data_IF_637493293540
#
_entry.id   IF_637493293540
#
_cell.length_a   1.000
_cell.length_b   1.000
_cell.length_c   1.000
_cell.angle_alpha   90.00
_cell.angle_beta   90.00
_cell.angle_gamma   90.00
#
_symmetry.space_group_name_H-M   'P 1'
#
loop_
_entity.id
_entity.type
_entity.pdbx_description
1 polymer ?
#
# COMPACT_ATOMS: atom_id res chain seq x y z
N UNK A 1 10.42 -7.20 14.29
CA UNK A 1 8.88 -6.79 15.00
C UNK A 1 8.42 -5.76 13.77
N UNK A 2 7.76 -5.08 13.16
CA UNK A 2 7.30 -4.15 12.55
C UNK A 2 6.08 -3.06 13.51
N UNK A 3 5.99 -1.85 13.40
CA UNK A 3 5.16 -0.74 14.23
C UNK A 3 3.79 -0.77 13.25
N UNK A 4 2.62 -1.58 13.56
CA UNK A 4 1.34 -1.23 13.23
C UNK A 4 0.60 -0.05 13.16
N UNK A 5 0.10 1.10 12.36
CA UNK A 5 -0.79 2.04 12.27
C UNK A 5 -1.87 1.94 12.03
N UNK A 6 -2.75 1.94 13.00
CA UNK A 6 -4.14 1.58 12.90
C UNK A 6 -4.62 2.90 12.16
N UNK A 7 -5.87 2.42 10.96
CA UNK A 7 -6.38 3.45 10.44
C UNK A 7 -6.95 4.74 10.90
N UNK A 8 -6.92 5.40 10.75
CA UNK A 8 -7.15 7.29 11.34
C UNK A 8 -8.46 7.56 10.28
N UNK A 9 -9.51 8.64 10.38
CA UNK A 9 -10.51 9.04 9.18
C UNK A 9 -10.16 9.92 8.63
N UNK A 10 -8.79 9.91 8.23
CA UNK A 10 -8.03 10.34 7.42
C UNK A 10 -7.57 9.49 6.03
N UNK A 11 -7.41 8.50 6.63
CA UNK A 11 -6.89 7.26 6.05
C UNK A 11 -8.04 6.22 5.63
N UNK A 12 -9.04 6.69 5.80
CA UNK A 12 -10.43 6.23 5.39
C UNK A 12 -9.99 4.35 5.90
N UNK A 13 -10.48 3.56 5.01
CA UNK A 13 -10.05 1.98 5.77
C UNK A 13 -8.35 1.46 4.95
N UNK A 14 -7.41 2.21 5.17
CA UNK A 14 -6.17 1.76 5.23
C UNK A 14 -5.51 1.45 6.35
N UNK A 15 -4.80 0.88 6.91
CA UNK A 15 -3.97 0.40 7.73
C UNK A 15 -2.10 0.38 7.09
N UNK A 16 -1.30 0.56 8.25
CA UNK A 16 -0.25 0.44 7.67
C UNK A 16 0.65 -0.32 8.24
N UNK A 17 1.53 -1.39 8.08
CA UNK A 17 2.84 -1.90 9.15
C UNK A 17 3.80 -1.47 8.41
N UNK A 18 4.90 -0.70 9.28
CA UNK A 18 5.94 -0.75 8.93
C UNK A 18 6.73 -0.97 9.21
N UNK A 19 7.81 -1.69 8.44
CA UNK A 19 9.08 -2.39 8.11
C UNK A 19 10.27 -1.83 8.34
N UNK A 20 11.51 -2.79 8.81
CA UNK A 20 12.90 -1.72 8.60
C UNK A 20 12.88 -1.18 7.26
N UNK A 21 12.26 -1.51 5.91
CA UNK A 21 13.26 -0.75 4.96
C UNK A 21 11.74 -0.96 4.00
N UNK A 22 10.05 -1.11 4.61
CA UNK A 22 9.39 -1.39 3.66
C UNK A 22 8.48 -0.97 4.48
N UNK A 23 6.99 -1.17 3.78
CA UNK A 23 5.63 -0.94 4.92
C UNK A 23 4.74 -2.02 3.84
N UNK A 24 3.67 -2.63 5.19
CA UNK A 24 2.26 -3.04 4.17
C UNK A 24 0.96 -2.10 4.30
N UNK A 25 0.98 -1.85 3.04
CA UNK A 25 -0.58 -0.94 2.57
C UNK A 25 -1.52 -1.96 3.05
N UNK A 26 -2.14 -1.81 3.55
CA UNK A 26 -3.10 -2.88 3.88
C UNK A 26 -4.79 -2.18 3.95
N UNK A 27 -5.63 -2.86 2.92
CA UNK A 27 -7.22 -2.25 3.25
C UNK A 27 -7.82 -3.62 3.81
N UNK A 28 -7.99 -3.04 5.14
CA UNK A 28 -8.88 -3.58 6.44
C UNK A 28 -9.59 -2.79 7.05
N UNK A 29 -11.04 -3.31 6.94
CA UNK A 29 -12.46 -2.57 7.51
C UNK A 29 -13.47 -3.84 7.66
N UNK A 30 -14.69 -3.62 8.60
CA UNK A 30 -15.50 -4.47 9.04
C UNK A 30 -16.54 -5.28 8.37
N UNK A 31 -16.81 -4.55 7.04
CA UNK A 31 -17.13 -5.57 5.45
C UNK A 31 -17.13 -4.70 5.09
N UNK A 32 -16.62 -5.26 3.81
CA UNK A 32 -16.68 -5.12 1.95
C UNK A 32 -16.02 -3.36 1.66
N UNK A 33 -14.90 -2.61 1.51
CA UNK A 33 -14.87 -1.49 1.13
C UNK A 33 -15.18 -1.95 -0.60
N UNK A 34 -16.44 -1.76 -0.76
CA UNK A 34 -16.60 -1.62 -2.69
C UNK A 34 -15.27 -1.57 -3.12
N UNK A 35 -14.98 -2.39 -4.47
CA UNK A 35 -14.28 -2.37 -5.66
C UNK A 35 -12.99 -2.83 -5.22
N UNK A 36 -12.13 -2.30 -4.17
CA UNK A 36 -10.54 -3.06 -3.37
C UNK A 36 -10.91 -4.12 -3.72
N UNK A 37 -9.95 -5.03 -4.38
CA UNK A 37 -9.53 -6.39 -4.96
C UNK A 37 -8.31 -6.66 -5.48
N UNK A 38 -7.45 -7.89 -4.89
CA UNK A 38 -6.92 -8.19 -5.53
C UNK A 38 -6.50 -8.52 -7.21
N UNK A 39 -5.81 -8.03 -8.11
CA UNK A 39 -6.24 -8.63 -9.77
C UNK A 39 -5.30 -10.05 -9.60
N UNK A 40 -4.06 -9.49 -9.57
CA UNK A 40 -3.00 -10.88 -9.03
C UNK A 40 -1.87 -10.62 -8.16
N UNK A 41 -0.86 -11.44 -7.77
CA UNK A 41 -0.46 -11.77 -7.09
C UNK A 41 0.61 -10.53 -6.57
N UNK A 42 1.00 -9.40 -7.87
CA UNK A 42 1.48 -8.52 -7.53
C UNK A 42 0.48 -7.12 -8.05
N UNK A 43 -0.80 -7.26 -8.32
CA UNK A 43 -1.67 -5.81 -8.24
C UNK A 43 -2.54 -6.18 -7.79
N UNK A 44 -3.04 -4.66 -7.08
CA UNK A 44 -3.79 -4.33 -6.17
C UNK A 44 -4.41 -3.28 -6.89
N UNK A 45 -5.83 -3.88 -7.39
CA UNK A 45 -6.76 -2.59 -7.75
C UNK A 45 -7.79 -2.04 -6.62
N UNK A 46 -7.93 -0.73 -6.50
CA UNK A 46 -8.87 -0.12 -5.97
C UNK A 46 -9.64 0.94 -6.53
N UNK A 47 -10.68 1.84 -5.86
CA UNK A 47 -11.84 2.92 -6.53
C UNK A 47 -10.26 4.15 -6.71
N UNK A 48 -10.39 4.89 -7.94
CA UNK A 48 -9.81 6.12 -7.59
C UNK A 48 -10.04 7.24 -6.59
N UNK A 49 -11.50 6.90 -6.15
CA UNK A 49 -11.71 7.90 -5.16
C UNK A 49 -10.92 7.69 -3.99
N UNK A 50 -10.12 6.62 -3.58
CA UNK A 50 -9.35 6.18 -2.44
C UNK A 50 -8.00 6.83 -2.55
N UNK A 51 -7.47 7.69 -3.67
CA UNK A 51 -6.36 8.70 -4.09
C UNK A 51 -6.27 9.19 -2.36
N UNK A 52 -7.06 9.95 -2.35
CA UNK A 52 -6.93 10.89 -0.92
C UNK A 52 -6.77 10.03 0.48
N UNK A 53 -7.50 8.75 0.34
CA UNK A 53 -7.05 7.61 1.83
C UNK A 53 -5.51 7.27 1.58
N UNK A 54 -5.26 7.19 0.53
CA UNK A 54 -3.81 6.26 0.44
C UNK A 54 -2.11 7.17 0.63
N UNK A 55 -2.35 8.52 0.28
CA UNK A 55 -2.12 9.74 0.21
C UNK A 55 -1.77 9.92 1.86
N UNK A 56 -2.79 10.33 2.50
CA UNK A 56 -2.86 9.91 3.92
C UNK A 56 -2.12 9.25 4.22
N UNK A 57 -2.26 7.76 4.20
CA UNK A 57 -1.63 6.61 4.73
C UNK A 57 0.18 6.67 4.73
N UNK A 58 0.45 7.44 3.30
CA UNK A 58 2.04 7.27 2.87
C UNK A 58 2.35 8.95 4.21
N UNK A 59 1.89 9.78 4.08
CA UNK A 59 2.28 10.79 4.97
C UNK A 59 2.28 9.81 6.60
N UNK A 60 1.62 9.04 7.22
CA UNK A 60 1.67 8.67 8.00
C UNK A 60 3.07 7.20 8.24
N UNK A 61 2.96 6.91 7.29
CA UNK A 61 4.45 6.24 6.64
C UNK A 61 5.54 7.24 6.84
N UNK A 62 5.79 8.32 6.13
CA UNK A 62 6.87 9.44 6.18
C UNK A 62 7.16 10.58 7.54
N UNK A 63 5.93 10.02 8.33
CA UNK A 63 5.92 10.81 9.85
C UNK A 63 6.75 9.84 11.09
N UNK A 64 6.48 8.01 10.35
CA UNK A 64 7.17 7.65 11.50
C UNK A 64 8.84 7.39 11.29
N UNK A 65 9.64 7.62 12.96
CA UNK A 65 10.55 7.18 13.19
C UNK A 65 11.22 6.46 12.12
N UNK A 66 10.76 5.17 11.74
CA UNK A 66 11.65 3.84 11.20
C UNK A 66 11.37 4.22 9.83
N UNK A 67 10.53 5.31 9.00
CA UNK A 67 11.18 6.01 8.03
C UNK A 67 12.54 7.33 7.77
N UNK A 68 12.63 7.67 9.13
CA UNK A 68 13.81 8.69 9.63
C UNK A 68 14.97 7.58 10.02
N UNK A 69 14.58 6.37 10.04
CA UNK A 69 16.07 5.58 10.09
C UNK A 69 16.56 4.91 8.88
N UNK A 70 16.03 4.76 7.93
CA UNK A 70 16.10 4.57 6.42
C UNK A 70 17.31 5.39 6.03
N UNK A 71 17.88 4.52 5.62
CA UNK A 71 19.55 4.64 4.80
C UNK A 71 19.40 4.95 3.51
N UNK A 72 18.31 4.93 3.06
CA UNK A 72 18.64 5.37 1.14
C UNK A 72 18.54 3.88 0.53
N UNK A 73 19.45 2.77 0.55
CA UNK A 73 19.25 2.09 0.27
C UNK A 73 17.98 1.45 -0.67
N UNK A 74 18.45 1.83 -1.87
CA UNK A 74 17.40 1.44 -3.32
C UNK A 74 17.69 -0.04 -3.22
N UNK A 75 16.38 -1.07 -3.29
CA UNK A 75 16.54 -2.46 -3.68
C UNK A 75 15.53 -1.91 -4.62
N UNK A 76 15.40 -3.29 -5.85
CA UNK A 76 14.81 -3.67 -6.83
C UNK A 76 13.29 -3.02 -6.60
N UNK A 77 12.97 -2.35 -5.95
CA UNK A 77 11.54 -1.64 -5.56
C UNK A 77 11.05 -0.89 -7.13
N UNK A 78 9.99 -1.51 -7.66
CA UNK A 78 8.77 -0.45 -8.89
C UNK A 78 7.26 -0.56 -8.41
N UNK A 79 7.24 0.46 -8.04
CA UNK A 79 5.40 0.54 -8.19
C UNK A 79 5.63 1.41 -9.26
N UNK A 80 4.18 0.67 -9.96
CA UNK A 80 3.47 1.38 -10.89
C UNK A 80 1.64 1.49 -10.74
N UNK A 81 1.53 3.05 -10.50
CA UNK A 81 0.30 2.74 -10.75
C UNK A 81 -0.35 3.26 -12.13
N UNK A 82 -1.42 2.26 -12.39
CA UNK A 82 -2.58 2.49 -13.83
C UNK A 82 -3.38 2.93 -13.21
N UNK A 83 -3.89 3.95 -14.07
CA UNK A 83 -5.55 4.44 -13.94
C UNK A 83 -6.41 3.28 -15.15
N UNK A 84 -7.18 2.99 -14.88
CA UNK A 84 -8.41 1.79 -15.57
C UNK A 84 -10.07 2.19 -14.91
N UNK A 85 -10.52 3.36 -15.90
CA UNK A 85 -11.51 3.69 -15.88
C UNK A 85 -11.54 4.33 -14.07
N UNK A 86 -12.74 3.96 -13.24
CA UNK A 86 -12.72 4.67 -11.86
C UNK A 86 -12.08 3.66 -10.73
N UNK A 87 -10.81 3.13 -11.37
CA UNK A 87 -10.11 2.30 -10.91
C UNK A 87 -8.53 2.95 -10.80
N UNK A 88 -7.62 2.13 -9.82
CA UNK A 88 -6.07 2.56 -9.52
C UNK A 88 -5.46 0.89 -9.22
N UNK A 89 -4.73 0.57 -10.25
CA UNK A 89 -4.52 -0.53 -10.08
C UNK A 89 -2.70 -0.17 -9.71
N UNK A 90 -2.90 -0.82 -8.71
CA UNK A 90 -1.05 -0.45 -7.60
C UNK A 90 -0.71 -1.71 -8.37
N UNK A 91 0.70 -2.05 -8.82
CA UNK A 91 1.32 -3.25 -9.04
C UNK A 91 2.80 -3.15 -9.12
N UNK A 92 3.44 -3.87 -7.92
CA UNK A 92 4.48 -3.77 -7.43
C UNK A 92 5.45 -5.22 -8.28
N UNK A 93 6.11 -4.43 -9.22
CA UNK A 93 7.07 -5.45 -10.48
C UNK A 93 7.83 -6.13 -9.60
N UNK A 94 8.59 -5.85 -8.65
CA UNK A 94 10.11 -6.07 -8.04
C UNK A 94 9.60 -5.91 -6.14
N UNK A 95 9.23 -7.11 -5.66
CA UNK A 95 8.73 -6.86 -4.29
C UNK A 95 10.02 -6.85 -3.78
N UNK A 96 10.12 -6.56 -2.37
CA UNK A 96 11.13 -6.82 -1.28
C UNK A 96 11.42 -7.86 -1.39
N UNK A 97 10.49 -8.39 -0.51
CA UNK A 97 9.92 -10.02 -0.47
C UNK A 97 8.74 -10.80 -1.33
N UNK A 98 9.45 -12.12 -1.04
CA UNK A 98 8.04 -12.61 -1.94
C UNK A 98 7.26 -12.87 -1.00
N UNK A 99 5.88 -11.91 -1.80
CA UNK A 99 4.21 -11.81 -1.14
C UNK A 99 4.08 -13.60 -1.34
N UNK A 100 4.06 -14.18 -0.44
CA UNK A 100 3.70 -15.74 0.06
C UNK A 100 2.47 -15.69 0.77
N UNK A 101 1.68 -16.20 0.11
CA UNK A 101 0.48 -16.54 0.89
C UNK A 101 -0.26 -17.66 0.94
N UNK A 102 -0.93 -17.72 2.42
CA UNK A 102 -1.49 -18.63 2.56
C UNK A 102 -2.46 -19.15 2.05
N UNK A 103 -2.89 -19.94 1.36
CA UNK A 103 -3.82 -20.34 0.64
C UNK A 103 -4.90 -21.32 1.54
N UNK A 104 -4.34 -21.75 2.72
CA UNK A 104 -5.28 -22.41 3.82
C UNK A 104 -5.70 -21.37 4.92
N UNK A 105 -7.48 -21.42 4.92
CA UNK A 105 -7.77 -20.96 5.69
C UNK A 105 -8.11 -19.28 5.28
N UNK A 106 -9.38 -19.05 4.55
CA UNK A 106 -10.24 -18.12 4.58
C UNK A 106 -10.91 -16.99 5.48
N UNK A 107 -9.86 -16.59 6.02
CA UNK A 107 -10.10 -15.56 7.22
C UNK A 107 -9.24 -14.54 6.77
N UNK A 108 -7.98 -14.29 6.04
CA UNK A 108 -7.46 -12.64 6.17
C UNK A 108 -8.13 -12.42 4.38
N UNK A 109 -8.78 -11.42 4.84
CA UNK A 109 -9.74 -10.53 3.99
C UNK A 109 -9.02 -9.30 3.59
N UNK A 110 -7.31 -9.36 3.89
CA UNK A 110 -6.93 -7.80 4.31
C UNK A 110 -6.45 -7.84 2.58
N UNK A 111 -6.54 -6.91 2.10
CA UNK A 111 -5.66 -6.84 0.91
C UNK A 111 -4.47 -5.82 1.33
N UNK A 112 -3.87 -6.59 1.25
CA UNK A 112 -2.23 -5.62 1.32
C UNK A 112 -1.13 -5.78 0.80
N UNK A 113 0.02 -4.68 0.45
CA UNK A 113 0.61 -4.76 -0.73
C UNK A 113 1.98 -4.33 0.07
N UNK A 114 3.43 -4.68 -0.03
CA UNK A 114 4.24 -4.35 0.50
C UNK A 114 5.30 -3.55 -0.46
N UNK A 115 5.11 -1.94 -0.04
CA UNK A 115 5.88 -0.98 -0.82
C UNK A 115 7.32 -0.56 0.04
N UNK A 116 7.92 -0.30 -0.64
CA UNK A 116 9.58 -0.07 -0.50
C UNK A 116 9.53 1.64 0.04
N UNK A 117 10.38 2.11 0.95
CA UNK A 117 10.49 3.39 1.34
C UNK A 117 10.64 4.26 -0.23
N UNK A 118 11.62 3.48 -0.50
CA UNK A 118 11.91 4.08 -1.77
C UNK A 118 10.92 4.64 -3.03
N UNK A 119 10.04 3.87 -3.02
CA UNK A 119 8.75 3.79 -3.65
C UNK A 119 7.92 4.37 -3.66
N UNK A 120 7.96 5.83 -2.30
CA UNK A 120 7.01 6.58 -1.37
C UNK A 120 6.92 7.80 -2.60
N UNK A 121 7.92 8.00 -3.00
CA UNK A 121 8.21 9.61 -3.84
C UNK A 121 7.25 9.33 -5.29
N UNK A 122 7.34 8.04 -5.92
CA UNK A 122 6.72 8.02 -7.26
C UNK A 122 5.19 7.19 -6.88
N UNK A 123 5.21 6.55 -6.06
CA UNK A 123 3.68 6.32 -5.22
C UNK A 123 2.74 7.60 -5.27
N UNK A 124 3.39 8.48 -4.15
CA UNK A 124 2.73 9.18 -4.40
C UNK A 124 2.67 10.71 -5.64
N UNK A 125 3.32 10.57 -6.53
CA UNK A 125 3.10 11.56 -7.56
C UNK A 125 2.20 10.24 -8.47
N UNK A 126 2.25 9.36 -8.83
CA UNK A 126 1.27 8.76 -9.57
C UNK A 126 0.00 8.25 -8.94
N UNK A 127 -0.55 8.58 -7.82
CA UNK A 127 -1.63 8.25 -6.92
C UNK A 127 -2.51 9.68 -7.70
N UNK A 128 -1.60 10.84 -7.48
CA UNK A 128 -2.47 12.19 -7.12
C UNK A 128 -3.49 12.39 -8.59
N UNK A 129 -4.49 12.73 -8.34
CA UNK A 129 -5.33 12.99 -9.82
C UNK A 129 -4.95 13.99 -10.63
N UNK A 130 -4.93 13.35 -11.59
CA UNK A 130 -4.50 14.31 -13.16
C UNK A 130 -5.53 15.37 -12.89
N UNK A 131 -4.52 17.02 -12.51
CA UNK A 131 -4.93 18.13 -12.96
C UNK A 131 -5.79 18.35 -14.22
#
# INVERSE_FOLDING_TARGET
MGAIQEPTTTMGPYRTEIRSESFYLTVSGPTATPGARRVDRQTLSVPAAHAPFILAALDQVTAHNGWKDWNGTRRTGAITVTRDGDELLLRVDEPVYAQEWNDEDRADTSVSTEIGYEDVGDLREQVKPCA
#
